data_IF_097662055579
#
_entry.id   IF_097662055579
#
_cell.length_a   1.000
_cell.length_b   1.000
_cell.length_c   1.000
_cell.angle_alpha   90.00
_cell.angle_beta   90.00
_cell.angle_gamma   90.00
#
_symmetry.space_group_name_H-M   'P 1'
#
loop_
_entity.id
_entity.type
_entity.pdbx_description
1 polymer ?
#
# COMPACT_ATOMS: atom_id res chain seq x y z
N UNK A 1 14.50 22.04 0.02
CA UNK A 1 13.45 22.31 0.28
C UNK A 1 12.90 21.59 1.88
N UNK A 2 13.91 22.38 2.92
CA UNK A 2 13.66 21.73 4.67
C UNK A 2 11.99 22.12 4.84
N UNK A 3 11.43 21.11 4.72
CA UNK A 3 10.09 21.02 5.96
C UNK A 3 10.16 20.80 7.37
N UNK A 4 10.81 22.03 7.83
CA UNK A 4 10.91 21.63 9.50
C UNK A 4 9.46 22.26 10.08
N UNK A 5 8.71 21.02 10.77
CA UNK A 5 7.48 21.39 11.07
C UNK A 5 7.71 22.92 12.29
N UNK A 6 6.38 23.41 11.91
CA UNK A 6 6.07 24.72 13.06
C UNK A 6 5.61 24.02 14.51
N UNK A 7 5.77 24.17 15.51
CA UNK A 7 5.52 23.57 17.08
C UNK A 7 3.76 22.47 16.51
N UNK A 8 2.58 23.47 15.71
CA UNK A 8 1.30 22.74 15.88
C UNK A 8 1.46 21.66 15.29
N UNK A 9 2.51 21.28 14.19
CA UNK A 9 2.37 20.57 13.47
C UNK A 9 2.98 19.17 13.40
N UNK A 10 4.23 19.30 14.02
CA UNK A 10 5.13 17.53 15.12
C UNK A 10 4.46 16.83 15.04
N UNK A 11 2.94 16.87 15.66
CA UNK A 11 2.02 16.24 15.78
C UNK A 11 1.70 14.92 14.38
N UNK A 12 1.48 16.01 13.65
CA UNK A 12 0.51 15.55 12.27
C UNK A 12 1.46 15.00 11.15
N UNK A 13 3.13 15.56 11.20
CA UNK A 13 3.78 15.28 10.49
C UNK A 13 4.42 13.57 9.91
N UNK A 14 3.96 12.96 10.80
CA UNK A 14 4.61 11.25 10.89
C UNK A 14 2.89 10.57 10.30
N UNK A 15 1.80 11.21 10.25
CA UNK A 15 0.80 10.57 9.43
C UNK A 15 1.07 11.08 7.98
N UNK A 16 1.17 12.23 7.82
CA UNK A 16 1.75 12.86 6.52
C UNK A 16 2.89 11.94 5.17
N UNK A 17 4.05 11.69 6.30
CA UNK A 17 4.77 10.98 5.56
C UNK A 17 4.41 9.91 5.63
N UNK A 18 3.77 8.68 6.67
CA UNK A 18 3.00 7.57 6.51
C UNK A 18 2.46 7.58 4.82
N UNK A 19 0.95 8.48 5.27
CA UNK A 19 0.29 8.47 3.83
C UNK A 19 0.85 8.87 2.49
N UNK A 20 2.30 9.42 2.40
CA UNK A 20 3.21 9.60 1.31
C UNK A 20 3.75 8.17 0.96
N UNK A 21 4.30 7.47 1.66
CA UNK A 21 5.23 6.39 1.55
C UNK A 21 3.99 5.46 1.25
N UNK A 22 2.79 5.31 1.73
CA UNK A 22 1.76 4.95 1.89
C UNK A 22 1.52 4.82 -0.12
N UNK A 23 1.02 6.02 -0.52
CA UNK A 23 0.96 6.46 -1.93
C UNK A 23 1.75 5.80 -2.93
N UNK A 24 2.84 6.23 -2.18
CA UNK A 24 3.90 5.69 -3.35
C UNK A 24 3.86 3.76 -3.75
N UNK A 25 3.45 3.39 -2.88
CA UNK A 25 3.25 1.43 -3.07
C UNK A 25 1.76 1.40 -3.87
N UNK A 26 0.96 2.25 -3.58
CA UNK A 26 -0.10 2.12 -4.35
C UNK A 26 0.34 2.47 -5.68
N UNK A 27 0.34 3.35 -6.11
CA UNK A 27 1.09 3.71 -7.55
C UNK A 27 1.91 2.22 -7.99
N UNK A 28 3.29 1.58 -7.73
CA UNK A 28 3.85 1.02 -8.13
C UNK A 28 2.92 -0.42 -8.10
N UNK A 29 1.78 -1.14 -7.30
CA UNK A 29 0.78 -1.76 -7.28
C UNK A 29 0.19 -1.64 -8.89
N UNK A 30 -0.13 -0.61 -8.93
CA UNK A 30 -1.23 -0.24 -10.11
C UNK A 30 -0.55 -0.02 -11.18
N UNK A 31 1.12 0.26 -11.52
CA UNK A 31 1.56 -0.07 -12.57
C UNK A 31 1.64 -1.94 -13.01
N UNK A 32 1.88 -2.33 -11.89
CA UNK A 32 2.17 -3.92 -12.26
C UNK A 32 1.41 -4.66 -13.13
N UNK A 33 1.51 -4.82 -14.27
CA UNK A 33 1.43 -5.89 -15.30
C UNK A 33 1.20 -6.95 -14.92
N UNK A 34 1.37 -7.60 -14.08
CA UNK A 34 0.96 -9.07 -13.68
C UNK A 34 -0.27 -9.24 -13.23
N UNK A 35 -0.80 -8.36 -12.46
CA UNK A 35 -1.70 -8.51 -11.71
C UNK A 35 -2.43 -6.89 -11.92
N UNK A 36 -2.39 -6.45 -12.98
CA UNK A 36 -3.29 -5.34 -13.85
C UNK A 36 -3.40 -4.34 -12.34
N UNK A 37 -2.69 -4.11 -11.43
CA UNK A 37 -2.99 -2.80 -10.09
C UNK A 37 -4.12 -3.48 -8.91
N UNK A 38 -4.79 -4.40 -9.39
CA UNK A 38 -4.93 -5.05 -8.34
C UNK A 38 -4.34 -5.44 -6.84
N UNK A 39 -3.00 -6.35 -7.23
CA UNK A 39 -2.00 -7.11 -6.34
C UNK A 39 -3.07 -8.06 -5.89
N UNK A 40 -3.82 -8.97 -6.67
CA UNK A 40 -4.10 -10.14 -6.51
C UNK A 40 -3.74 -10.95 -7.66
N UNK A 41 -3.45 -12.21 -7.66
CA UNK A 41 -3.63 -13.00 -8.93
C UNK A 41 -4.41 -13.97 -8.37
N UNK A 42 -5.15 -14.54 -9.29
CA UNK A 42 -5.98 -15.48 -9.57
C UNK A 42 -4.74 -17.08 -9.90
N UNK A 43 -4.84 -17.92 -8.67
CA UNK A 43 -4.27 -18.92 -9.09
C UNK A 43 -5.45 -20.51 -7.99
N UNK A 44 -6.11 -21.07 -9.15
CA UNK A 44 -6.64 -22.73 -8.94
C UNK A 44 -7.76 -22.30 -8.29
N UNK A 45 -8.58 -21.28 -8.27
CA UNK A 45 -10.07 -20.70 -7.45
C UNK A 45 -9.44 -19.62 -6.18
N UNK A 46 -8.31 -19.90 -6.30
CA UNK A 46 -7.92 -18.84 -4.86
C UNK A 46 -7.14 -17.57 -5.53
N UNK A 47 -7.74 -16.52 -4.96
CA UNK A 47 -6.61 -15.32 -4.96
C UNK A 47 -5.46 -15.26 -4.06
N UNK A 48 -4.44 -15.35 -4.37
CA UNK A 48 -3.15 -15.24 -3.79
C UNK A 48 -2.71 -13.50 -4.08
N UNK A 49 -1.82 -13.72 -2.74
CA UNK A 49 -0.68 -11.83 -3.04
C UNK A 49 0.01 -12.18 -4.91
N UNK A 50 -0.30 -10.91 -5.29
CA UNK A 50 0.71 -10.86 -6.76
C UNK A 50 1.96 -11.05 -5.51
N UNK A 51 3.26 -12.09 -6.12
CA UNK A 51 4.17 -11.77 -6.10
C UNK A 51 5.16 -10.93 -6.40
N UNK A 52 4.55 -10.26 -7.72
CA UNK A 52 5.80 -9.34 -8.63
C UNK A 52 5.62 -7.73 -8.13
N UNK A 53 4.24 -7.10 -7.80
CA UNK A 53 4.46 -5.93 -6.87
C UNK A 53 3.98 -6.43 -5.36
N UNK A 54 4.55 -7.67 -4.78
CA UNK A 54 3.93 -7.83 -3.32
C UNK A 54 2.89 -7.32 -3.13
N UNK A 55 1.61 -7.27 -4.05
CA UNK A 55 0.49 -7.13 -3.72
C UNK A 55 0.32 -6.46 -2.34
N UNK A 56 -1.28 -5.46 -2.30
CA UNK A 56 -1.73 -4.69 -1.04
C UNK A 56 -3.07 -5.50 -0.66
N UNK A 57 -3.04 -6.03 0.51
CA UNK A 57 -4.35 -7.29 1.02
C UNK A 57 -5.45 -5.69 1.38
N UNK A 58 -5.54 -5.17 1.79
CA UNK A 58 -6.60 -4.25 2.33
C UNK A 58 -7.59 -4.22 1.35
N UNK A 59 -7.55 -4.41 0.08
CA UNK A 59 -8.96 -3.92 -0.63
C UNK A 59 -9.73 -5.07 -0.68
N UNK A 60 -9.22 -6.48 0.13
CA UNK A 60 -10.11 -7.25 -0.03
C UNK A 60 -10.68 -7.96 2.06
N UNK A 61 -9.63 -7.82 2.71
CA UNK A 61 -10.12 -6.94 3.66
C UNK A 61 -9.00 -6.79 4.84
N UNK A 62 -9.11 -6.01 5.80
CA UNK A 62 -8.16 -5.34 6.96
C UNK A 62 -8.00 -6.72 7.87
N UNK A 63 -8.69 -7.43 7.69
CA UNK A 63 -8.83 -9.09 8.84
C UNK A 63 -7.45 -9.93 7.94
N UNK A 64 -7.54 -10.08 7.15
CA UNK A 64 -6.46 -10.58 5.93
C UNK A 64 -5.19 -10.04 5.95
N UNK A 65 -5.23 -8.67 5.82
CA UNK A 65 -3.71 -7.80 6.45
C UNK A 65 -3.23 -8.40 7.30
N UNK A 66 -3.90 -8.44 8.72
CA UNK A 66 -3.54 -8.52 9.86
C UNK A 66 -3.16 -9.75 10.36
N UNK A 67 -3.63 -10.76 9.39
CA UNK A 67 -3.82 -12.07 9.38
C UNK A 67 -2.30 -13.03 8.95
N UNK A 68 -1.99 -12.50 8.35
CA UNK A 68 -0.51 -13.44 7.24
C UNK A 68 -1.36 -14.18 6.37
#
# INVERSE_FOLDING_TARGET
PAFGPLPSAAGVTPFVVAGVEFSKRIIEQKKCEICGGSGLVMKEDLYVRCQGCGGFLPWQSWRRFFKG
#
